data_IF_437006771833
#
_entry.id   IF_437006771833
#
_cell.length_a   1.000
_cell.length_b   1.000
_cell.length_c   1.000
_cell.angle_alpha   90.00
_cell.angle_beta   90.00
_cell.angle_gamma   90.00
#
_symmetry.space_group_name_H-M   'P 1'
#
loop_
_entity.id
_entity.type
_entity.pdbx_description
1 polymer ?
#
# COMPACT_ATOMS: atom_id res chain seq x y z
N UNK A 1 -5.91 1.40 8.21
CA UNK A 1 -5.19 2.25 8.95
C UNK A 1 -4.60 1.83 10.32
N UNK A 2 -5.63 1.25 11.22
CA UNK A 2 -5.21 0.77 12.88
C UNK A 2 -4.83 -0.96 12.68
N UNK A 3 -5.11 -1.65 11.55
CA UNK A 3 -4.26 -2.43 11.85
C UNK A 3 -2.27 -2.03 11.53
N UNK A 4 -2.56 -1.44 10.38
CA UNK A 4 -1.08 -1.17 10.04
C UNK A 4 0.03 -0.15 11.26
N UNK A 5 -1.18 0.73 12.08
CA UNK A 5 -0.49 1.03 13.39
C UNK A 5 0.26 0.24 14.10
N UNK A 6 -0.58 -0.71 14.77
CA UNK A 6 -0.43 -1.95 15.14
C UNK A 6 0.15 -3.15 14.79
N UNK A 7 0.42 -3.83 13.28
CA UNK A 7 1.29 -4.14 13.09
C UNK A 7 2.97 -4.59 13.31
N UNK A 8 3.48 -2.82 13.58
CA UNK A 8 4.48 -2.53 14.29
C UNK A 8 4.71 -3.02 15.63
N UNK A 9 4.30 -3.65 16.17
CA UNK A 9 3.88 -4.05 17.66
C UNK A 9 4.38 -5.89 16.98
N UNK A 10 3.84 -6.13 15.39
CA UNK A 10 4.41 -7.71 15.98
C UNK A 10 5.74 -8.24 15.97
N UNK A 11 5.75 -9.63 15.59
CA UNK A 11 7.50 -10.02 15.26
C UNK A 11 8.01 -9.11 13.84
N UNK A 12 9.45 -8.94 13.78
CA UNK A 12 9.92 -8.49 12.91
C UNK A 12 9.78 -9.41 11.55
N UNK A 13 9.18 -10.68 11.53
CA UNK A 13 9.30 -11.38 10.48
C UNK A 13 7.86 -11.36 9.72
N UNK A 14 6.80 -10.86 10.65
CA UNK A 14 5.20 -10.46 10.36
C UNK A 14 4.89 -9.07 10.08
N UNK A 15 6.14 -7.95 9.88
CA UNK A 15 6.31 -6.90 9.84
C UNK A 15 5.74 -6.59 8.35
N UNK A 16 4.48 -5.98 7.91
CA UNK A 16 4.01 -5.66 6.73
C UNK A 16 5.40 -4.43 6.48
N UNK A 17 5.46 -4.69 4.93
CA UNK A 17 6.10 -3.35 4.54
C UNK A 17 6.10 -2.05 4.86
N UNK A 18 4.98 -2.05 4.91
CA UNK A 18 4.97 -0.70 5.28
C UNK A 18 5.13 0.01 6.98
N UNK A 19 5.49 -0.99 8.07
CA UNK A 19 6.08 -1.33 9.22
C UNK A 19 8.03 -1.83 9.05
N UNK A 20 8.39 -2.24 8.30
CA UNK A 20 9.47 -2.31 7.72
C UNK A 20 9.83 -0.92 7.10
N UNK A 21 9.12 -0.59 6.23
CA UNK A 21 9.78 0.87 5.62
C UNK A 21 10.08 1.95 7.06
N UNK A 22 9.08 2.18 7.75
CA UNK A 22 8.99 3.16 8.80
C UNK A 22 10.45 3.00 9.78
N UNK A 23 10.72 1.65 10.01
CA UNK A 23 11.52 1.55 10.89
C UNK A 23 13.20 1.55 10.76
N UNK A 24 13.16 1.06 9.40
CA UNK A 24 14.35 1.13 8.22
C UNK A 24 15.15 2.51 8.15
N UNK A 25 13.68 3.31 7.05
CA UNK A 25 14.09 4.84 7.16
C UNK A 25 13.97 5.78 8.03
N UNK A 26 13.69 5.23 9.05
CA UNK A 26 12.81 6.19 10.94
C UNK A 26 12.13 7.17 10.04
N UNK A 27 11.27 6.79 8.85
CA UNK A 27 10.04 7.80 8.54
C UNK A 27 8.26 7.09 9.19
N UNK A 28 7.87 8.04 9.51
CA UNK A 28 6.10 8.24 10.38
C UNK A 28 5.45 8.86 9.41
N UNK A 29 4.41 7.88 8.96
CA UNK A 29 3.51 8.21 8.53
C UNK A 29 2.68 8.98 8.88
N UNK A 30 1.26 10.36 8.48
CA UNK A 30 0.11 11.28 8.62
C UNK A 30 -1.08 10.34 8.80
N UNK A 31 -0.88 9.30 9.83
CA UNK A 31 -2.22 8.29 9.51
C UNK A 31 -3.84 8.57 10.23
N UNK A 32 -3.41 10.26 10.77
CA UNK A 32 -4.57 11.14 11.07
C UNK A 32 -5.20 11.49 9.67
N UNK A 33 -4.66 11.74 8.82
CA UNK A 33 -4.87 12.87 7.65
C UNK A 33 -4.72 11.87 6.19
N UNK A 34 -4.83 10.87 5.79
CA UNK A 34 -4.64 10.28 4.82
C UNK A 34 -5.17 11.17 3.73
N UNK A 35 -4.23 11.30 2.45
CA UNK A 35 -4.94 12.08 1.26
C UNK A 35 -5.24 10.64 0.35
N UNK A 36 -7.01 10.87 0.04
CA UNK A 36 -7.24 9.56 -0.74
C UNK A 36 -7.27 9.87 -2.39
N UNK A 37 -6.38 9.34 -2.64
CA UNK A 37 -6.31 9.81 -4.44
C UNK A 37 -7.65 9.37 -5.41
N UNK A 38 -7.59 8.26 -4.85
CA UNK A 38 -9.28 7.60 -5.56
C UNK A 38 -9.98 6.88 -4.72
N UNK A 39 -11.38 7.00 -4.97
CA UNK A 39 -12.07 5.91 -4.14
C UNK A 39 -13.42 5.55 -5.06
N UNK A 40 -13.20 4.18 -5.17
CA UNK A 40 -14.12 3.14 -6.00
C UNK A 40 -14.60 2.01 -5.47
N UNK A 41 -16.17 1.99 -5.35
CA UNK A 41 -17.12 1.09 -4.67
C UNK A 41 -16.76 -0.62 -5.52
N UNK A 42 -16.42 -0.66 -6.74
CA UNK A 42 -16.25 -1.92 -7.64
C UNK A 42 -15.04 -2.63 -7.38
N UNK A 43 -14.74 -3.75 -6.79
CA UNK A 43 -13.37 -4.08 -6.44
C UNK A 43 -12.49 -4.25 -7.30
N UNK A 44 -13.20 -4.55 -8.81
CA UNK A 44 -12.48 -5.11 -10.14
C UNK A 44 -12.18 -3.42 -10.48
N UNK A 45 -12.91 -2.83 -10.51
CA UNK A 45 -12.29 -1.18 -11.14
C UNK A 45 -11.41 -0.32 -9.91
N UNK A 46 -11.82 -0.62 -8.60
CA UNK A 46 -10.33 -0.03 -8.07
C UNK A 46 -9.18 -0.64 -8.40
N UNK A 47 -9.11 -2.26 -8.60
CA UNK A 47 -7.89 -3.04 -8.98
C UNK A 47 -7.19 -2.27 -10.33
N UNK A 48 -7.74 -2.36 -11.08
CA UNK A 48 -7.14 -1.74 -12.20
C UNK A 48 -6.97 -0.26 -12.11
N UNK A 49 -7.49 0.43 -11.30
CA UNK A 49 -6.85 2.13 -11.14
C UNK A 49 -5.90 2.14 -10.18
N UNK A 50 -5.54 1.31 -9.23
CA UNK A 50 -4.55 1.03 -8.03
C UNK A 50 -3.25 0.66 -9.36
N UNK A 51 -3.39 -0.55 -10.35
CA UNK A 51 -2.24 -0.41 -10.95
C UNK A 51 -1.57 0.74 -11.89
N UNK A 52 -2.83 1.28 -12.11
CA UNK A 52 -2.29 2.73 -13.14
C UNK A 52 -1.69 3.22 -12.21
N UNK A 53 -2.01 3.99 -11.02
CA UNK A 53 -1.00 4.55 -9.98
C UNK A 53 0.06 4.21 -9.76
N UNK A 54 -0.02 2.49 -9.44
CA UNK A 54 1.47 1.55 -9.28
C UNK A 54 2.30 1.85 -10.70
N UNK A 55 1.86 1.86 -11.79
CA UNK A 55 3.10 2.11 -12.87
C UNK A 55 3.43 3.62 -13.00
N UNK A 56 2.18 4.13 -12.37
CA UNK A 56 2.46 5.98 -12.41
C UNK A 56 3.83 6.12 -11.51
N UNK A 57 4.01 5.77 -10.60
CA UNK A 57 5.24 6.06 -9.10
C UNK A 57 6.25 5.85 -9.28
N UNK A 58 7.45 5.98 -9.12
CA UNK A 58 8.77 4.99 -9.27
C UNK A 58 8.93 4.54 -7.90
N UNK A 59 8.56 5.21 -6.91
CA UNK A 59 9.07 4.87 -5.62
C UNK A 59 8.00 4.61 -4.79
N UNK A 60 7.54 3.50 -4.80
CA UNK A 60 6.19 2.85 -4.47
C UNK A 60 7.32 1.59 -3.19
N UNK A 61 6.61 1.69 -1.82
CA UNK A 61 6.66 0.96 -0.83
C UNK A 61 5.17 -0.53 -0.73
N UNK A 62 4.70 -0.33 -1.87
CA UNK A 62 3.50 -1.59 -1.64
C UNK A 62 3.95 -3.21 -2.69
N UNK A 63 3.66 -3.66 -1.99
CA UNK A 63 3.79 -5.37 -2.90
C UNK A 63 3.37 -5.73 -3.59
N UNK A 64 2.08 -4.88 -4.42
CA UNK A 64 1.65 -5.10 -5.47
C UNK A 64 0.98 -6.49 -5.86
N UNK A 65 0.81 -7.53 -5.43
CA UNK A 65 0.20 -8.33 -5.32
C UNK A 65 -1.07 -8.59 -5.91
N UNK A 66 -1.81 -7.77 -4.92
CA UNK A 66 -3.32 -7.48 -5.66
C UNK A 66 -3.33 -7.06 -7.14
N UNK A 67 -2.46 -6.69 -7.50
CA UNK A 67 -2.37 -6.76 -9.49
C UNK A 67 -1.96 -8.01 -10.27
N UNK A 68 -1.47 -8.57 -9.52
CA UNK A 68 -0.54 -9.99 -10.54
C UNK A 68 -1.92 -10.40 -10.76
N UNK A 69 -3.07 -10.81 -10.39
CA UNK A 69 -4.32 -11.22 -11.48
C UNK A 69 -4.70 -10.54 -12.56
N UNK A 70 -4.44 -8.99 -12.58
CA UNK A 70 -4.81 -7.96 -13.90
C UNK A 70 -3.53 -8.53 -14.85
N UNK A 71 -4.48 -8.12 -15.96
CA UNK A 71 -3.52 -7.89 -17.35
C UNK A 71 -2.79 -6.90 -17.05
N UNK A 72 -0.92 -7.22 -17.80
CA UNK A 72 -0.36 -6.37 -17.73
C UNK A 72 -0.08 -5.37 -18.89
N UNK A 73 -1.31 -5.24 -19.69
CA UNK A 73 -2.06 -3.89 -20.64
C UNK A 73 -2.23 -2.63 -20.22
N UNK A 74 -2.90 -2.44 -18.84
CA UNK A 74 -3.18 -1.76 -17.77
C UNK A 74 -2.16 -0.70 -17.15
#
# INVERSE_FOLDING_TARGET
LQEHCTNIKLHESNHSVISKHRLESRHDFDWLKPNILHNEKYVRKREIAEMFFIKKFNNLINLQKDTDSLNNIY
#
